data_IF_091227495959
#
_entry.id   IF_091227495959
#
_cell.length_a   1.000
_cell.length_b   1.000
_cell.length_c   1.000
_cell.angle_alpha   90.00
_cell.angle_beta   90.00
_cell.angle_gamma   90.00
#
_symmetry.space_group_name_H-M   'P 1'
#
loop_
_entity.id
_entity.type
_entity.pdbx_description
1 polymer ?
#
# COMPACT_ATOMS: atom_id res chain seq x y z
N UNK A 1 -22.13 24.39 -24.61
CA UNK A 1 -20.59 23.95 -25.40
C UNK A 1 -20.87 22.90 -26.06
N UNK A 2 -20.31 22.94 -27.22
CA UNK A 2 -20.38 21.87 -28.13
C UNK A 2 -19.50 20.70 -27.66
N UNK A 3 -20.75 19.01 -27.76
CA UNK A 3 -20.25 18.05 -27.59
C UNK A 3 -18.78 17.69 -27.96
N UNK A 4 -18.29 17.90 -29.27
CA UNK A 4 -16.94 17.43 -29.83
C UNK A 4 -16.07 18.19 -28.94
N UNK A 5 -16.17 18.91 -28.44
CA UNK A 5 -15.09 19.81 -27.52
C UNK A 5 -15.07 19.11 -26.38
N UNK A 6 -16.08 18.97 -25.53
CA UNK A 6 -16.00 17.96 -24.62
C UNK A 6 -15.23 16.79 -24.58
N UNK A 7 -15.58 16.26 -25.62
CA UNK A 7 -14.88 15.27 -26.01
C UNK A 7 -13.54 14.85 -26.24
N UNK A 8 -12.87 15.87 -26.63
CA UNK A 8 -11.77 16.63 -26.99
C UNK A 8 -10.87 16.60 -25.81
N UNK A 9 -11.48 17.20 -24.77
CA UNK A 9 -10.91 17.99 -23.49
C UNK A 9 -10.70 16.30 -22.10
N UNK A 10 -11.93 15.83 -22.71
CA UNK A 10 -11.98 14.30 -21.95
C UNK A 10 -10.84 13.44 -22.03
N UNK A 11 -10.63 13.76 -23.53
CA UNK A 11 -9.49 12.75 -24.42
C UNK A 11 -7.97 13.15 -23.80
N UNK A 12 -7.73 14.46 -23.75
CA UNK A 12 -6.58 14.98 -23.03
C UNK A 12 -6.88 15.02 -21.45
N UNK A 13 -7.88 14.87 -20.61
CA UNK A 13 -7.85 14.16 -19.03
C UNK A 13 -7.14 12.94 -19.36
N UNK A 14 -7.76 11.96 -19.94
CA UNK A 14 -7.61 10.21 -19.92
C UNK A 14 -5.94 10.46 -20.35
N UNK A 15 -5.51 11.11 -21.10
CA UNK A 15 -3.64 10.68 -21.85
C UNK A 15 -3.05 11.04 -20.40
N UNK A 16 -3.47 12.45 -19.41
CA UNK A 16 -2.66 12.35 -18.19
C UNK A 16 -3.04 11.59 -17.37
N UNK A 17 -4.05 10.91 -17.50
CA UNK A 17 -4.52 10.06 -16.16
C UNK A 17 -3.68 8.75 -16.47
N UNK A 18 -3.20 8.24 -17.69
CA UNK A 18 -2.37 7.17 -18.04
C UNK A 18 -1.41 7.04 -17.83
N UNK A 19 -0.79 8.16 -18.12
CA UNK A 19 0.71 8.35 -16.93
C UNK A 19 0.56 8.28 -15.62
N UNK A 20 0.00 8.59 -14.82
CA UNK A 20 -0.13 8.39 -13.37
C UNK A 20 -0.43 7.00 -13.14
N UNK A 21 -0.99 6.17 -14.05
CA UNK A 21 -1.41 4.91 -13.50
C UNK A 21 -0.51 3.52 -12.80
N UNK A 22 -1.00 3.62 -11.41
CA UNK A 22 0.04 2.70 -10.58
C UNK A 22 -0.27 0.91 -11.00
N UNK A 23 -1.24 1.16 -11.43
CA UNK A 23 -1.92 -0.44 -12.04
C UNK A 23 -2.62 -0.54 -12.96
N UNK A 24 -2.85 -1.84 -13.71
CA UNK A 24 -3.29 -2.02 -15.21
C UNK A 24 -2.47 -1.36 -16.19
N UNK A 25 -1.12 -1.23 -15.78
CA UNK A 25 -1.01 -0.07 -16.72
C UNK A 25 -1.06 -0.32 -18.34
N UNK A 26 -1.05 -1.60 -18.95
CA UNK A 26 -1.11 -2.06 -20.68
C UNK A 26 -2.48 -2.02 -20.99
N UNK A 27 -3.53 -2.31 -19.95
CA UNK A 27 -4.77 -2.09 -20.09
C UNK A 27 -5.11 -0.13 -20.17
N UNK A 28 -5.01 0.26 -19.40
CA UNK A 28 -4.83 2.06 -19.16
C UNK A 28 -4.10 2.21 -20.77
N UNK A 29 -3.23 2.34 -20.98
CA UNK A 29 -2.81 2.26 -21.83
C UNK A 29 -3.39 1.80 -23.08
N UNK A 30 -3.94 1.11 -23.17
CA UNK A 30 -4.57 0.49 -24.49
C UNK A 30 -5.92 1.70 -24.79
N UNK A 31 -6.15 1.60 -23.63
CA UNK A 31 -7.37 2.46 -23.54
C UNK A 31 -7.50 3.64 -24.11
N UNK A 32 -6.26 4.27 -23.69
CA UNK A 32 -5.53 5.85 -24.74
C UNK A 32 -5.31 5.37 -25.82
N UNK A 33 -5.25 4.83 -26.40
CA UNK A 33 -4.41 4.34 -28.47
C UNK A 33 -5.56 3.98 -28.45
N UNK A 34 -6.94 4.02 -28.17
CA UNK A 34 -8.38 3.56 -28.78
C UNK A 34 -9.30 5.27 -28.49
N UNK A 35 -8.93 5.63 -27.19
CA UNK A 35 -9.28 7.15 -27.26
C UNK A 35 -9.03 8.47 -28.17
N UNK A 36 -7.36 7.91 -28.18
CA UNK A 36 -6.44 8.53 -29.81
C UNK A 36 -7.27 8.26 -30.75
N UNK A 37 -7.42 6.96 -31.12
CA UNK A 37 -8.33 7.14 -32.69
C UNK A 37 -9.59 7.65 -32.96
N UNK A 38 -10.65 7.50 -31.79
CA UNK A 38 -11.40 8.36 -31.58
C UNK A 38 -11.20 10.11 -31.62
N UNK A 39 -10.44 10.59 -31.39
CA UNK A 39 -9.90 11.82 -31.24
C UNK A 39 -9.94 12.67 -32.19
N UNK A 40 -9.57 11.59 -33.06
CA UNK A 40 -8.77 11.86 -34.93
C UNK A 40 -10.42 12.03 -35.52
N UNK A 41 -10.89 11.24 -35.45
CA UNK A 41 -12.55 10.83 -35.82
C UNK A 41 -13.57 12.18 -35.37
N UNK A 42 -13.34 12.61 -34.53
CA UNK A 42 -14.34 13.70 -33.58
C UNK A 42 -13.47 14.88 -34.53
N UNK A 43 -12.30 15.22 -34.82
CA UNK A 43 -12.06 16.28 -35.06
C UNK A 43 -12.25 16.31 -36.37
N UNK A 44 -12.24 15.28 -37.20
CA UNK A 44 -12.87 15.24 -38.81
C UNK A 44 -14.15 15.65 -38.44
N UNK A 45 -14.66 15.39 -37.96
CA UNK A 45 -15.90 16.00 -37.90
C UNK A 45 -16.64 17.37 -37.30
N UNK A 46 -15.73 17.79 -36.26
CA UNK A 46 -15.81 19.39 -36.53
C UNK A 46 -15.36 20.18 -37.53
N UNK A 47 -14.16 19.77 -38.27
CA UNK A 47 -13.88 20.20 -39.35
C UNK A 47 -14.78 20.15 -40.49
N UNK A 48 -15.44 19.27 -40.56
CA UNK A 48 -16.70 18.98 -41.99
C UNK A 48 -18.29 19.59 -41.58
N UNK A 49 -18.53 20.52 -39.32
CA UNK A 49 -19.70 20.28 -39.18
C UNK A 49 -19.90 21.87 -40.13
N UNK A 50 -19.43 22.58 -41.14
CA UNK A 50 -19.94 23.65 -41.36
C UNK A 50 -21.17 23.69 -42.55
N UNK A 51 -21.34 22.34 -42.68
CA UNK A 51 -22.98 21.67 -43.43
C UNK A 51 -23.69 20.71 -42.03
N UNK A 52 -24.74 20.92 -41.48
CA UNK A 52 -25.24 20.19 -40.33
C UNK A 52 -25.31 18.90 -40.16
N UNK A 53 -24.61 18.97 -39.14
CA UNK A 53 -24.79 17.42 -37.80
C UNK A 53 -26.26 17.20 -38.31
N UNK A 54 -26.18 15.25 -39.03
CA UNK A 54 -27.43 14.57 -38.80
C UNK A 54 -27.86 14.16 -37.44
N UNK A 55 -28.87 14.58 -36.93
CA UNK A 55 -29.64 13.60 -35.51
C UNK A 55 -28.42 12.45 -34.88
N UNK A 56 -28.16 11.20 -36.09
CA UNK A 56 -27.23 10.37 -35.67
C UNK A 56 -25.91 10.77 -35.50
N UNK A 57 -25.29 11.65 -35.65
CA UNK A 57 -23.99 11.99 -35.45
C UNK A 57 -24.14 12.60 -33.90
N UNK A 58 -24.81 13.39 -33.66
CA UNK A 58 -24.86 14.27 -32.35
C UNK A 58 -25.61 12.71 -31.04
N UNK A 59 -25.82 11.91 -31.80
CA UNK A 59 -26.38 10.69 -30.61
C UNK A 59 -25.22 9.86 -30.64
N UNK A 60 -24.19 9.50 -31.52
CA UNK A 60 -23.12 8.77 -31.54
C UNK A 60 -21.83 9.24 -30.99
N UNK A 61 -21.72 10.80 -30.71
CA UNK A 61 -20.94 11.44 -30.25
C UNK A 61 -21.21 11.79 -28.53
N UNK A 62 -22.63 11.71 -28.25
CA UNK A 62 -22.86 11.82 -26.83
C UNK A 62 -22.90 10.32 -26.34
N UNK A 63 -22.94 9.38 -26.88
CA UNK A 63 -22.60 7.78 -26.44
C UNK A 63 -21.23 7.56 -26.03
N UNK A 64 -20.26 8.61 -27.51
CA UNK A 64 -18.44 8.71 -27.03
C UNK A 64 -18.40 9.32 -25.69
N UNK A 65 -18.87 10.29 -25.37
CA UNK A 65 -18.92 11.46 -24.85
C UNK A 65 -18.98 10.39 -23.09
N UNK A 66 -20.06 10.01 -23.00
CA UNK A 66 -20.46 8.93 -21.88
C UNK A 66 -19.51 7.55 -21.90
N UNK A 67 -19.18 7.23 -22.95
CA UNK A 67 -18.24 5.94 -22.65
C UNK A 67 -16.74 6.78 -22.14
N UNK A 68 -16.43 7.87 -22.40
CA UNK A 68 -15.30 8.40 -22.11
C UNK A 68 -15.39 8.80 -20.85
N UNK A 69 -15.98 9.00 -20.45
CA UNK A 69 -16.52 9.28 -18.54
C UNK A 69 -16.31 8.15 -18.03
N UNK A 70 -16.88 7.26 -18.44
CA UNK A 70 -16.40 5.58 -17.99
C UNK A 70 -15.14 4.98 -17.89
N UNK A 71 -14.15 5.03 -19.11
CA UNK A 71 -13.14 5.02 -19.13
C UNK A 71 -12.27 6.21 -17.86
N UNK A 72 -12.55 7.55 -18.31
CA UNK A 72 -11.58 8.31 -17.37
C UNK A 72 -11.98 7.94 -15.96
N UNK A 73 -13.11 7.24 -15.15
CA UNK A 73 -13.03 6.90 -13.80
C UNK A 73 -12.95 5.93 -13.58
N UNK A 74 -12.72 4.58 -14.34
CA UNK A 74 -12.22 3.33 -14.64
C UNK A 74 -10.40 3.69 -14.29
N UNK A 75 -9.74 4.58 -15.14
CA UNK A 75 -8.48 4.67 -15.19
C UNK A 75 -8.10 5.35 -13.60
N UNK A 76 -8.91 6.49 -13.28
CA UNK A 76 -8.78 7.12 -12.28
C UNK A 76 -8.74 6.41 -10.84
N UNK A 77 -8.87 5.64 -10.22
CA UNK A 77 -9.34 4.21 -9.58
C UNK A 77 -8.07 3.83 -9.64
N UNK A 78 -6.88 3.38 -10.76
CA UNK A 78 -5.89 3.06 -10.64
C UNK A 78 -4.75 3.74 -10.79
N UNK A 79 -5.11 5.11 -10.07
CA UNK A 79 -4.05 6.40 -10.14
C UNK A 79 -3.65 6.43 -8.53
N UNK A 80 -4.85 6.27 -7.96
CA UNK A 80 -4.61 6.40 -6.22
C UNK A 80 -4.20 5.17 -6.11
N UNK A 81 -3.24 5.15 -4.69
CA UNK A 81 -2.72 4.20 -4.33
C UNK A 81 -3.30 3.17 -3.42
N UNK A 82 -3.98 4.27 -2.25
CA UNK A 82 -5.36 3.41 -1.42
C UNK A 82 -6.43 2.45 -2.45
N UNK A 83 -6.76 3.30 -3.79
CA UNK A 83 -7.61 2.30 -4.31
C UNK A 83 -7.12 1.28 -4.88
N UNK A 84 -5.71 1.40 -5.32
CA UNK A 84 -4.91 -0.21 -6.02
C UNK A 84 -4.37 -0.75 -5.33
N UNK A 85 -4.46 -0.81 -4.06
CA UNK A 85 -4.14 -1.37 -2.91
C UNK A 85 -5.67 -2.05 -2.34
N UNK A 86 -6.22 -1.77 -2.57
CA UNK A 86 -7.88 -2.11 -1.69
C UNK A 86 -8.29 -3.15 -3.25
N UNK A 87 -8.23 -2.67 -4.30
CA UNK A 87 -8.40 -3.52 -5.16
C UNK A 87 -7.36 -4.75 -5.44
N UNK A 88 -5.90 -4.37 -5.65
CA UNK A 88 -5.09 -5.59 -5.01
C UNK A 88 -6.17 -6.50 -4.48
N UNK A 89 -6.21 -6.22 -3.22
CA UNK A 89 -7.12 -6.98 -2.47
C UNK A 89 -8.12 -7.59 -2.39
N UNK A 90 -8.89 -7.47 -3.65
CA UNK A 90 -10.30 -7.93 -4.13
C UNK A 90 -10.00 -9.64 -4.77
N UNK A 91 -10.94 -10.08 -5.44
CA UNK A 91 -10.67 -10.96 -6.74
C UNK A 91 -10.87 -10.82 -8.01
N UNK A 92 -11.31 -9.50 -8.00
CA UNK A 92 -12.33 -9.13 -9.55
C UNK A 92 -11.70 -7.64 -9.67
N UNK A 93 -10.76 -7.32 -11.06
CA UNK A 93 -10.43 -6.57 -10.97
C UNK A 93 -10.14 -5.94 -13.19
N UNK A 94 -10.15 -7.70 -13.46
CA UNK A 94 -10.13 -7.49 -15.30
C UNK A 94 -11.48 -7.08 -15.86
N UNK A 95 -12.68 -7.44 -15.27
CA UNK A 95 -13.85 -7.28 -16.08
C UNK A 95 -14.36 -6.00 -16.43
N UNK A 96 -13.79 -4.74 -16.03
CA UNK A 96 -14.44 -3.54 -15.75
C UNK A 96 -13.63 -2.65 -17.11
N UNK A 97 -12.55 -3.29 -17.66
CA UNK A 97 -11.65 -2.99 -19.18
C UNK A 97 -12.08 -3.56 -20.22
N UNK A 98 -12.79 -4.71 -20.39
CA UNK A 98 -13.66 -5.33 -21.19
C UNK A 98 -14.91 -4.69 -21.31
N UNK A 99 -15.79 -4.33 -20.89
CA UNK A 99 -17.02 -3.56 -21.07
C UNK A 99 -16.46 -2.37 -21.76
N UNK A 100 -15.54 -0.93 -21.43
CA UNK A 100 -15.41 -0.19 -21.73
C UNK A 100 -14.88 -0.19 -22.85
N UNK A 101 -13.58 -1.43 -23.27
CA UNK A 101 -13.55 -1.47 -24.86
C UNK A 101 -14.40 -2.11 -25.90
N UNK A 102 -15.66 -2.55 -25.33
CA UNK A 102 -16.27 -2.76 -25.89
C UNK A 102 -17.39 -2.03 -26.18
N UNK A 103 -17.74 -0.98 -25.67
CA UNK A 103 -18.27 0.22 -26.15
C UNK A 103 -17.49 1.62 -26.60
N UNK A 104 -16.10 1.55 -26.44
CA UNK A 104 -15.38 2.10 -27.78
C UNK A 104 -15.32 1.73 -28.75
N UNK A 105 -15.44 0.55 -28.64
CA UNK A 105 -15.30 0.07 -30.36
C UNK A 105 -17.13 0.04 -30.76
N UNK A 106 -18.13 0.30 -30.27
CA UNK A 106 -19.70 0.31 -30.32
C UNK A 106 -19.29 1.62 -30.62
N UNK A 107 -18.63 2.95 -30.11
CA UNK A 107 -18.97 4.16 -30.39
C UNK A 107 -18.26 4.37 -32.08
N UNK A 108 -16.79 3.65 -31.95
CA UNK A 108 -16.24 4.01 -33.45
C UNK A 108 -17.20 2.96 -34.29
N UNK A 109 -17.66 2.11 -34.22
CA UNK A 109 -18.55 1.88 -35.39
C UNK A 109 -19.65 2.40 -35.61
N UNK A 110 -20.54 3.05 -34.64
CA UNK A 110 -21.66 4.12 -35.02
C UNK A 110 -20.57 5.79 -35.82
N UNK A 111 -19.47 6.34 -35.33
CA UNK A 111 -19.29 7.01 -35.73
C UNK A 111 -18.36 6.76 -37.15
N UNK A 112 -17.84 6.01 -37.52
CA UNK A 112 -17.41 5.84 -38.49
C UNK A 112 -18.35 5.29 -39.73
N UNK A 113 -19.63 4.47 -39.62
CA UNK A 113 -21.22 4.18 -40.48
C UNK A 113 -21.73 6.08 -40.93
N UNK A 114 -21.77 6.84 -39.64
CA UNK A 114 -22.67 8.11 -39.68
C UNK A 114 -21.69 9.02 -40.58
N UNK A 115 -20.14 8.79 -40.66
CA UNK A 115 -19.68 9.52 -41.10
C UNK A 115 -18.93 9.10 -42.54
N UNK A 116 -19.61 7.47 -43.11
CA UNK A 116 -19.11 7.09 -44.05
C UNK A 116 -17.74 6.72 -44.44
N UNK A 117 -16.52 6.67 -43.76
CA UNK A 117 -15.21 6.58 -43.13
C UNK A 117 -15.14 5.13 -43.96
N UNK A 118 -15.00 5.08 -44.91
CA UNK A 118 -14.55 3.65 -45.64
C UNK A 118 -13.13 2.71 -44.71
N UNK A 119 -14.12 1.68 -44.91
CA UNK A 119 -13.41 0.48 -44.33
C UNK A 119 -11.54 0.13 -45.08
N UNK A 120 -10.38 0.55 -44.22
CA UNK A 120 -9.24 0.47 -44.50
C UNK A 120 -8.09 1.55 -44.24
N UNK A 121 -9.11 2.81 -43.25
CA UNK A 121 -7.99 3.60 -42.72
C UNK A 121 -6.99 3.00 -41.38
N UNK A 122 -6.24 3.30 -40.97
CA UNK A 122 -5.72 2.95 -39.53
C UNK A 122 -5.92 3.17 -38.57
N UNK A 123 -7.51 3.87 -38.49
CA UNK A 123 -8.27 4.18 -37.26
C UNK A 123 -9.30 2.39 -37.38
N UNK A 124 -9.15 1.82 -38.44
CA UNK A 124 -10.11 0.55 -38.41
C UNK A 124 -8.93 -0.41 -37.95
N UNK A 125 -7.63 -0.46 -38.01
CA UNK A 125 -6.89 -1.61 -37.40
C UNK A 125 -6.67 -2.02 -35.99
N UNK A 126 -7.23 -0.15 -35.53
CA UNK A 126 -7.04 -0.17 -33.73
C UNK A 126 -8.49 -1.00 -33.11
N UNK A 127 -9.52 -1.26 -34.28
CA UNK A 127 -10.55 -1.75 -33.52
C UNK A 127 -11.03 -3.19 -34.30
N UNK A 128 -9.95 -3.70 -34.92
CA UNK A 128 -10.36 -5.50 -35.54
C UNK A 128 -10.53 -6.17 -34.68
N UNK A 129 -11.34 -6.71 -34.52
CA UNK A 129 -12.15 -7.44 -33.35
C UNK A 129 -11.39 -8.71 -32.88
N UNK A 130 -10.08 -9.47 -34.04
CA UNK A 130 -9.35 -10.43 -33.76
C UNK A 130 -7.71 -9.67 -33.20
N UNK A 131 -6.83 -8.44 -33.57
CA UNK A 131 -6.60 -7.99 -32.96
C UNK A 131 -6.95 -7.59 -31.80
N UNK A 132 -8.36 -7.08 -31.66
CA UNK A 132 -8.61 -6.24 -30.12
C UNK A 132 -8.19 -7.44 -29.37
N UNK A 133 -9.06 -8.39 -29.60
CA UNK A 133 -9.22 -9.67 -28.52
C UNK A 133 -7.89 -10.41 -27.56
N UNK A 134 -7.08 -10.10 -28.74
CA UNK A 134 -5.41 -10.62 -28.55
C UNK A 134 -5.14 -10.06 -27.77
N UNK A 135 -5.19 -8.23 -28.43
CA UNK A 135 -4.28 -7.81 -27.35
C UNK A 135 -4.90 -7.10 -25.93
N UNK A 136 -6.34 -7.13 -25.44
CA UNK A 136 -6.53 -7.40 -24.44
C UNK A 136 -6.42 -8.62 -23.45
N UNK A 137 -5.92 -9.51 -24.06
CA UNK A 137 -6.00 -10.92 -23.55
C UNK A 137 -4.45 -10.27 -23.20
N UNK A 138 -3.83 -10.30 -23.85
CA UNK A 138 -2.35 -9.92 -23.68
C UNK A 138 -1.58 -8.99 -22.88
N UNK A 139 -2.14 -7.95 -22.52
CA UNK A 139 -2.38 -6.75 -22.05
C UNK A 139 -2.98 -7.19 -20.42
N UNK A 140 -3.74 -8.24 -20.85
CA UNK A 140 -4.62 -8.09 -18.88
C UNK A 140 -3.40 -9.18 -17.90
N UNK A 141 -3.06 -10.52 -19.03
CA UNK A 141 -2.13 -11.42 -18.31
C UNK A 141 -1.15 -10.48 -18.32
N UNK A 142 -0.79 -9.44 -18.98
CA UNK A 142 0.76 -8.92 -18.24
C UNK A 142 0.30 -8.05 -16.91
N UNK A 143 -0.59 -7.72 -17.10
CA UNK A 143 -1.08 -6.43 -16.00
C UNK A 143 -1.19 -7.42 -14.80
N UNK A 144 -2.34 -8.62 -15.06
CA UNK A 144 -2.51 -9.63 -13.50
C UNK A 144 -1.31 -10.09 -12.87
N UNK A 145 0.26 -10.37 -14.50
CA UNK A 145 1.10 -11.04 -13.24
C UNK A 145 1.96 -9.69 -12.64
N UNK A 146 1.76 -8.56 -13.18
CA UNK A 146 2.22 -7.55 -12.31
C UNK A 146 1.77 -7.22 -11.05
N UNK A 147 0.44 -7.63 -11.37
CA UNK A 147 -0.53 -7.36 -10.01
C UNK A 147 -0.08 -8.61 -8.56
N UNK A 148 0.11 -9.60 -9.29
CA UNK A 148 0.20 -11.13 -7.92
C UNK A 148 1.47 -10.45 -7.65
N UNK A 149 2.39 -10.09 -8.19
CA UNK A 149 4.10 -9.86 -7.96
C UNK A 149 3.68 -8.53 -6.88
N UNK A 150 3.20 -7.51 -7.28
CA UNK A 150 2.75 -6.42 -6.19
C UNK A 150 2.47 -6.78 -5.18
N UNK A 151 1.43 -8.17 -4.84
CA UNK A 151 0.79 -8.59 -3.95
C UNK A 151 1.77 -9.84 -2.46
N UNK A 152 2.60 -10.39 -3.56
CA UNK A 152 3.16 -10.76 -3.03
C UNK A 152 4.32 -10.24 -2.22
N UNK A 153 4.97 -8.87 -2.64
CA UNK A 153 5.82 -8.20 -2.22
C UNK A 153 4.86 -7.64 -0.81
N UNK A 154 3.60 -6.93 -0.93
CA UNK A 154 2.99 -6.56 0.02
C UNK A 154 2.81 -7.56 1.29
N UNK A 155 2.93 -8.60 0.95
CA UNK A 155 2.74 -9.92 1.63
C UNK A 155 3.69 -10.03 2.46
N UNK A 156 5.16 -10.08 2.16
CA UNK A 156 6.42 -10.33 2.77
C UNK A 156 6.47 -9.20 3.59
N UNK A 157 6.06 -7.64 2.89
CA UNK A 157 6.12 -6.95 3.98
C UNK A 157 5.62 -6.58 4.76
N UNK A 158 4.05 -7.35 5.08
CA UNK A 158 2.93 -7.49 6.31
C UNK A 158 3.40 -8.14 7.33
N UNK A 159 4.08 -9.35 6.89
CA UNK A 159 5.12 -10.40 7.87
C UNK A 159 6.06 -9.96 8.31
N UNK A 160 7.32 -9.01 7.74
CA UNK A 160 8.40 -8.44 8.33
C UNK A 160 7.81 -7.64 9.26
N UNK A 161 6.35 -6.89 9.11
CA UNK A 161 6.17 -5.91 10.26
C UNK A 161 5.44 -6.46 11.37
N UNK A 162 4.91 -7.69 11.16
CA UNK A 162 4.32 -8.36 11.75
C UNK A 162 5.15 -9.01 13.17
N UNK A 163 6.63 -9.46 12.57
CA UNK A 163 7.65 -9.98 12.89
C UNK A 163 8.42 -9.05 14.32
N UNK A 164 8.65 -7.80 13.52
CA UNK A 164 9.11 -6.73 14.25
C UNK A 164 7.82 -6.11 15.80
N UNK A 165 6.50 -6.28 14.92
CA UNK A 165 6.06 -5.83 16.30
C UNK A 165 5.91 -7.13 17.55
N UNK A 166 5.93 -8.45 16.88
CA UNK A 166 5.81 -9.37 17.98
C UNK A 166 7.44 -9.14 18.81
N UNK A 167 8.64 -8.96 17.88
CA UNK A 167 9.75 -8.46 19.42
C UNK A 167 9.98 -7.39 20.14
N UNK A 168 9.18 -5.96 19.55
CA UNK A 168 8.87 -5.26 20.04
C UNK A 168 7.74 -5.85 21.65
N UNK A 169 6.71 -6.39 21.34
CA UNK A 169 5.72 -6.58 22.08
C UNK A 169 6.27 -7.62 23.35
N UNK A 170 7.22 -8.45 23.06
CA UNK A 170 8.18 -9.48 23.97
C UNK A 170 9.26 -8.50 24.74
N UNK A 171 9.85 -7.35 24.33
CA UNK A 171 10.51 -6.58 24.94
C UNK A 171 9.63 -5.80 26.05
N UNK A 172 8.57 -5.33 25.35
CA UNK A 172 7.73 -4.32 26.21
C UNK A 172 7.60 -5.03 27.15
N UNK A 173 7.22 -6.63 27.21
CA UNK A 173 6.85 -7.64 28.36
C UNK A 173 7.91 -7.89 29.44
N UNK A 174 8.89 -8.01 29.00
CA UNK A 174 10.04 -8.04 29.58
C UNK A 174 10.63 -6.91 30.51
N UNK A 175 10.09 -5.38 30.17
CA UNK A 175 10.56 -4.38 30.81
C UNK A 175 9.52 -4.20 31.68
N UNK A 176 8.25 -4.09 31.68
CA UNK A 176 7.43 -4.27 32.44
C UNK A 176 7.31 -5.23 33.21
N UNK A 177 7.81 -6.68 33.31
CA UNK A 177 8.12 -7.82 34.59
C UNK A 177 9.03 -7.16 35.18
N UNK A 178 10.07 -6.51 34.35
CA UNK A 178 11.14 -5.69 35.34
C UNK A 178 10.78 -4.44 36.10
N UNK A 179 10.04 -4.05 35.61
CA UNK A 179 9.20 -2.77 36.55
C UNK A 179 8.66 -2.82 37.90
N UNK A 180 7.55 -4.13 37.12
CA UNK A 180 6.81 -4.47 38.35
C UNK A 180 7.26 -5.24 39.68
N UNK A 181 9.14 -6.08 39.42
CA UNK A 181 9.83 -6.37 40.57
C UNK A 181 9.74 -5.34 41.46
N UNK A 182 9.61 -5.18 42.60
CA UNK A 182 9.82 -4.40 44.07
C UNK A 182 11.21 -4.10 43.75
N UNK A 183 11.62 -2.44 43.54
CA UNK A 183 12.70 -2.08 43.90
C UNK A 183 13.38 -1.75 44.93
N UNK A 184 14.79 -2.11 45.44
CA UNK A 184 15.21 -1.91 46.35
C UNK A 184 15.79 -0.49 46.72
N UNK A 185 15.73 0.34 45.34
CA UNK A 185 16.72 1.74 45.22
C UNK A 185 15.72 2.45 45.99
N UNK A 186 14.34 2.35 46.62
CA UNK A 186 13.53 2.97 47.28
C UNK A 186 13.77 2.77 48.85
N UNK A 187 14.21 2.26 49.53
CA UNK A 187 15.17 2.63 50.56
C UNK A 187 16.61 3.22 50.85
N UNK A 188 16.57 4.38 51.64
CA UNK A 188 17.16 5.32 52.40
C UNK A 188 18.18 4.49 53.07
N UNK A 189 19.53 4.71 52.84
CA UNK A 189 20.50 4.14 53.45
C UNK A 189 20.42 4.22 54.94
N UNK A 190 20.20 3.52 56.06
CA UNK A 190 19.87 3.34 57.22
C UNK A 190 20.23 2.10 58.06
N UNK A 191 20.38 2.58 59.25
CA UNK A 191 21.25 1.42 60.07
C UNK A 191 20.07 0.21 60.07
N UNK A 192 20.15 -0.87 59.39
CA UNK A 192 19.54 -1.70 59.70
C UNK A 192 19.46 -3.17 60.98
N UNK A 193 18.51 -3.28 61.34
CA UNK A 193 18.00 -4.17 62.91
C UNK A 193 18.68 -5.78 62.28
N UNK A 194 18.93 -6.61 62.91
CA UNK A 194 19.64 -7.56 62.79
C UNK A 194 18.18 -9.06 62.06
N UNK A 195 16.97 -8.31 62.89
CA UNK A 195 15.95 -9.04 62.61
C UNK A 195 15.39 -9.00 61.01
N UNK A 196 15.61 -8.00 60.82
CA UNK A 196 15.60 -7.43 59.53
C UNK A 196 15.93 -8.28 57.94
N UNK A 197 17.01 -9.04 58.54
CA UNK A 197 18.26 -9.19 57.84
C UNK A 197 17.74 -11.00 57.80
N UNK A 198 17.38 -11.51 56.81
CA UNK A 198 17.91 -13.39 56.55
C UNK A 198 18.82 -14.10 56.16
N UNK A 199 19.62 -14.44 56.68
CA UNK A 199 20.78 -14.97 55.92
C UNK A 199 21.14 -16.38 56.23
N UNK A 200 21.49 -17.24 55.66
CA UNK A 200 21.76 -18.48 56.13
C UNK A 200 23.62 -18.48 57.02
N UNK A 201 23.03 -19.02 58.24
CA UNK A 201 24.21 -19.02 59.22
C UNK A 201 25.40 -20.27 58.10
N UNK A 202 25.18 -20.55 56.73
CA UNK A 202 26.32 -21.73 56.34
C UNK A 202 27.80 -20.69 56.31
N UNK A 203 28.91 -21.64 55.21
CA UNK A 203 29.86 -20.91 55.33
C UNK A 203 30.01 -19.42 54.84
N UNK A 204 30.27 -18.61 54.41
CA UNK A 204 30.92 -17.29 53.79
C UNK A 204 31.13 -17.90 52.70
N UNK A 205 30.69 -17.15 51.08
CA UNK A 205 31.09 -16.93 50.12
C UNK A 205 32.10 -16.32 49.90
N UNK A 206 32.53 -15.40 50.31
CA UNK A 206 34.23 -15.14 50.13
C UNK A 206 34.19 -14.41 51.40
N UNK A 207 35.67 -14.68 51.72
CA UNK A 207 36.83 -14.09 53.19
C UNK A 207 37.52 -13.73 52.67
N UNK A 208 38.35 -12.75 53.12
CA UNK A 208 39.33 -11.83 53.37
C UNK A 208 39.69 -11.64 54.65
N UNK A 209 41.44 -11.24 54.63
CA UNK A 209 41.83 -10.97 55.89
C UNK A 209 41.01 -10.25 57.13
N UNK A 210 40.11 -9.41 56.44
CA UNK A 210 39.24 -8.58 57.67
C UNK A 210 38.01 -8.46 57.49
N UNK A 211 37.42 -9.07 56.97
CA UNK A 211 35.80 -9.43 56.57
C UNK A 211 35.60 -10.97 55.85
N UNK A 212 34.38 -10.91 56.17
CA UNK A 212 33.62 -12.57 55.84
C UNK A 212 32.53 -11.91 55.17
N UNK A 213 31.91 -12.26 54.16
CA UNK A 213 30.40 -11.97 53.37
C UNK A 213 30.00 -13.00 53.09
N UNK A 214 28.37 -13.07 53.44
CA UNK A 214 27.35 -13.63 53.51
C UNK A 214 26.36 -13.60 52.50
N UNK A 215 25.64 -14.30 51.46
CA UNK A 215 24.64 -14.48 50.78
C UNK A 215 23.33 -14.51 51.52
N UNK A 216 22.82 -13.02 51.93
CA UNK A 216 21.54 -13.00 52.45
C UNK A 216 19.99 -12.37 51.71
N UNK A 217 18.93 -12.09 52.35
CA UNK A 217 17.76 -11.24 52.30
C UNK A 217 17.46 -10.09 53.12
N UNK A 218 17.17 -8.75 52.48
CA UNK A 218 16.52 -8.00 53.13
C UNK A 218 15.53 -7.09 52.07
N UNK A 219 14.17 -7.13 52.70
CA UNK A 219 12.82 -6.81 51.98
C UNK A 219 12.84 -8.06 51.15
N UNK A 220 13.21 -9.07 50.86
CA UNK A 220 13.04 -10.02 50.17
C UNK A 220 14.00 -10.13 48.63
N UNK A 221 15.05 -8.86 48.60
CA UNK A 221 16.00 -8.66 47.74
C UNK A 221 17.10 -9.86 48.27
N UNK A 222 17.82 -10.42 47.18
CA UNK A 222 18.91 -10.77 47.83
C UNK A 222 19.82 -9.71 47.63
N UNK A 223 20.99 -9.88 48.87
CA UNK A 223 21.57 -8.81 49.68
C UNK A 223 23.18 -9.59 49.76
N UNK A 224 24.50 -8.96 49.83
CA UNK A 224 25.88 -9.38 50.16
C UNK A 224 25.86 -8.75 51.78
N UNK A 225 26.10 -9.64 52.52
CA UNK A 225 26.11 -9.19 53.89
C UNK A 225 27.64 -9.15 54.66
N UNK A 226 28.23 -8.01 54.99
CA UNK A 226 29.86 -8.14 55.15
C UNK A 226 29.98 -7.79 56.47
N UNK A 227 30.46 -8.92 57.52
CA UNK A 227 31.18 -9.08 58.39
C UNK A 227 32.59 -8.50 58.85
N UNK A 228 32.94 -7.79 59.79
CA UNK A 228 34.49 -7.43 60.07
C UNK A 228 34.93 -8.30 61.19
N UNK A 229 35.89 -8.91 60.83
CA UNK A 229 36.41 -9.72 61.76
C UNK A 229 36.91 -8.98 62.93
N UNK A 230 37.45 -8.00 62.47
CA UNK A 230 37.69 -7.06 63.89
C UNK A 230 36.79 -5.54 64.04
N UNK A 231 36.29 -5.58 65.19
CA UNK A 231 35.12 -4.22 65.32
C UNK A 231 36.20 -3.26 65.67
N UNK A 232 37.59 -3.04 65.66
CA UNK A 232 38.20 -1.68 65.79
C UNK A 232 38.76 -0.79 64.71
N UNK A 233 38.38 -1.50 63.61
CA UNK A 233 38.71 -1.09 62.24
C UNK A 233 37.70 0.14 61.98
N UNK A 234 37.78 1.67 61.91
CA UNK A 234 37.05 2.68 61.87
C UNK A 234 35.97 2.24 60.62
N UNK A 235 35.05 3.46 61.05
CA UNK A 235 33.93 3.48 59.73
C UNK A 235 34.74 4.28 58.36
N UNK A 236 34.48 3.92 57.31
CA UNK A 236 35.56 4.78 55.86
C UNK A 236 34.59 5.83 55.97
N UNK A 237 33.82 6.34 56.81
CA UNK A 237 33.06 7.88 56.67
C UNK A 237 33.04 8.26 58.09
N UNK A 238 34.33 8.83 58.42
CA UNK A 238 33.94 10.21 58.86
C UNK A 238 34.73 11.44 57.70
#
# INVERSE_FOLDING_TARGET
MDIATNILDLAKSIYSLVENAKANKKRCQRVSKRVKALENLVKSIEQRSAVQPADDINKALNELSITLKSAYHLIKKYTMSHLVKRILMSSSHGDEFNGVNERLNDAFQNLALALQVEHGNEVYKVFELISRQKEDEVDGKEDDAELKRMLAEYGEYVEAMQRDLEEIKTSVSKIVEMLNKPSIISVKIRMIRQEDLKFDQGPPFMTTPTAMVYKGQFCGFTVAIKKYIDPSIPNPRE
#
